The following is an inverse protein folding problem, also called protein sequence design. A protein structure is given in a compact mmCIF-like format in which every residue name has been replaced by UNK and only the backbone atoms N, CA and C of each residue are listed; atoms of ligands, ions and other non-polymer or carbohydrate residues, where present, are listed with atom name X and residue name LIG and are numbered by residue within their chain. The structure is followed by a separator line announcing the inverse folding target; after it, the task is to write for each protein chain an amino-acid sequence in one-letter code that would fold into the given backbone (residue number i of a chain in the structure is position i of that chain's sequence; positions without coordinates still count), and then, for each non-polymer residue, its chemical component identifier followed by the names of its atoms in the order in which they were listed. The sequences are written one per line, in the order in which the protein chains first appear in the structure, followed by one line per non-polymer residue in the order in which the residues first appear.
data_IF_607535139082
#
_entry.id   IF_607535139082
#
_cell.length_a   1.000
_cell.length_b   1.000
_cell.length_c   1.000
_cell.angle_alpha   90.00
_cell.angle_beta   90.00
_cell.angle_gamma   90.00
#
_symmetry.space_group_name_H-M   'P 1'
#
loop_
_entity.id
_entity.type
_entity.pdbx_description
1 polymer ?
#
# COMPACT_ATOMS: atom_id res chain seq x y z
N UNK A 1 -4.85 2.20 5.78
CA UNK A 1 -4.21 1.43 6.95
C UNK A 1 -2.85 2.69 7.48
N UNK A 2 -2.55 2.98 8.59
CA UNK A 2 -1.31 4.00 8.63
C UNK A 2 -0.05 3.90 9.40
N UNK A 3 0.84 3.31 8.44
CA UNK A 3 2.24 2.77 9.62
C UNK A 3 2.52 3.40 10.49
N UNK A 4 2.51 3.02 11.39
CA UNK A 4 3.25 3.45 12.78
C UNK A 4 4.42 4.38 12.51
N UNK A 5 4.58 5.64 12.29
CA UNK A 5 5.88 6.01 13.07
C UNK A 5 6.04 6.15 14.25
N UNK A 6 7.21 4.69 15.04
CA UNK A 6 7.73 4.54 15.92
C UNK A 6 8.92 6.50 15.75
N UNK A 7 8.82 6.51 16.79
CA UNK A 7 9.67 8.22 17.09
C UNK A 7 10.82 7.76 16.88
N UNK A 8 11.41 7.73 15.36
CA UNK A 8 12.95 7.63 14.72
C UNK A 8 13.31 9.28 15.03
N UNK A 9 14.47 9.22 15.28
CA UNK A 9 14.96 11.00 15.94
C UNK A 9 15.41 11.81 13.91
N UNK A 10 14.11 12.30 14.34
CA UNK A 10 13.44 12.99 13.44
C UNK A 10 13.42 13.94 12.06
N UNK A 11 15.01 13.95 11.45
CA UNK A 11 15.17 14.75 10.42
C UNK A 11 16.17 13.47 9.80
N UNK A 12 17.68 13.20 10.22
CA UNK A 12 18.62 12.54 10.16
C UNK A 12 18.11 11.47 9.06
N UNK A 13 17.12 10.46 9.67
CA UNK A 13 16.89 9.32 8.89
C UNK A 13 16.56 9.25 7.52
N UNK A 14 15.05 10.49 7.52
CA UNK A 14 14.30 10.70 6.58
C UNK A 14 14.90 10.90 5.05
N UNK A 15 15.95 11.84 5.42
CA UNK A 15 17.20 12.33 4.66
C UNK A 15 17.53 10.95 3.86
N UNK A 16 18.28 10.09 4.71
CA UNK A 16 19.13 9.35 4.31
C UNK A 16 18.02 7.95 3.10
N UNK A 17 16.95 7.97 3.61
CA UNK A 17 15.82 6.98 2.99
C UNK A 17 15.72 8.03 1.55
N UNK A 18 15.60 9.03 1.78
CA UNK A 18 15.01 9.44 0.83
C UNK A 18 16.32 9.53 -0.49
N UNK A 19 17.74 9.78 -0.44
CA UNK A 19 18.70 9.96 -0.47
C UNK A 19 18.89 8.55 -1.67
N UNK A 20 18.43 7.36 -0.33
CA UNK A 20 19.14 6.02 -0.91
C UNK A 20 17.76 5.61 -2.02
N UNK A 21 16.25 6.15 -2.00
CA UNK A 21 15.34 6.01 -2.65
C UNK A 21 15.59 6.77 -4.46
N UNK A 22 15.86 8.14 -4.35
CA UNK A 22 16.27 8.71 -5.53
C UNK A 22 17.73 8.04 -6.49
N UNK A 23 18.66 8.19 -5.21
CA UNK A 23 20.02 7.01 -5.66
C UNK A 23 19.28 5.53 -6.71
N UNK A 24 18.65 5.02 -6.03
CA UNK A 24 17.79 3.53 -6.48
C UNK A 24 17.32 3.78 -8.30
N UNK A 25 16.43 4.81 -7.64
CA UNK A 25 15.71 5.31 -8.97
C UNK A 25 16.74 5.69 -10.06
N UNK A 26 17.52 6.10 -9.62
CA UNK A 26 18.53 7.24 -10.78
C UNK A 26 19.24 5.92 -11.70
N UNK A 27 19.93 4.90 -10.67
CA UNK A 27 20.61 3.61 -11.17
C UNK A 27 19.63 3.01 -11.85
N UNK A 28 18.55 2.63 -11.75
CA UNK A 28 17.56 1.99 -12.99
C UNK A 28 17.69 2.33 -14.04
N UNK A 29 16.91 3.64 -13.65
CA UNK A 29 16.74 4.86 -15.03
C UNK A 29 18.35 4.60 -15.49
N UNK A 30 19.10 4.83 -15.33
CA UNK A 30 20.67 4.79 -16.24
C UNK A 30 21.15 3.37 -16.65
N UNK A 31 20.80 2.10 -16.22
CA UNK A 31 20.60 0.97 -16.56
C UNK A 31 19.77 0.75 -17.77
N UNK A 32 18.29 1.33 -17.32
CA UNK A 32 17.46 1.42 -18.35
C UNK A 32 18.01 1.63 -19.57
N UNK A 33 18.50 2.96 -19.74
CA UNK A 33 18.75 4.34 -21.16
C UNK A 33 20.03 3.43 -21.38
N UNK A 34 20.69 2.84 -20.92
CA UNK A 34 22.05 2.17 -20.99
C UNK A 34 21.22 1.02 -21.82
N UNK A 35 20.95 0.18 -21.52
CA UNK A 35 20.60 -1.01 -21.76
C UNK A 35 19.60 -0.76 -23.28
N UNK A 36 18.73 0.04 -23.34
CA UNK A 36 17.42 0.75 -24.65
C UNK A 36 18.30 0.83 -25.66
N UNK A 37 19.73 1.04 -25.41
CA UNK A 37 20.47 1.40 -26.80
C UNK A 37 21.04 -0.25 -27.64
N UNK A 38 20.28 -1.38 -26.69
CA UNK A 38 20.66 -2.53 -27.44
C UNK A 38 19.40 -2.94 -28.33
N UNK A 39 18.21 -2.35 -28.18
CA UNK A 39 17.24 -2.71 -28.73
C UNK A 39 16.82 -1.92 -30.11
N UNK A 40 16.86 -3.00 -30.86
CA UNK A 40 17.02 -2.45 -32.30
C UNK A 40 15.59 -2.88 -33.35
N UNK A 41 15.26 -3.88 -32.64
CA UNK A 41 13.67 -4.11 -33.89
C UNK A 41 12.43 -4.50 -32.76
N UNK A 42 11.14 -4.67 -33.43
CA UNK A 42 9.81 -5.37 -32.52
C UNK A 42 10.48 -6.64 -31.40
N UNK A 43 10.78 -7.68 -32.13
CA UNK A 43 11.25 -8.03 -31.78
C UNK A 43 12.24 -8.20 -30.28
N UNK A 44 13.42 -7.86 -30.47
CA UNK A 44 13.83 -7.18 -29.11
C UNK A 44 12.74 -6.55 -28.06
N UNK A 45 12.30 -5.90 -29.00
CA UNK A 45 11.86 -4.93 -27.99
C UNK A 45 10.54 -5.91 -27.52
N UNK A 46 9.62 -6.94 -28.03
CA UNK A 46 8.45 -7.71 -27.34
C UNK A 46 8.91 -8.50 -26.67
N UNK A 47 10.05 -8.99 -27.42
CA UNK A 47 10.19 -10.90 -26.78
C UNK A 47 11.58 -11.28 -26.31
N UNK A 48 12.82 -10.07 -26.17
CA UNK A 48 13.77 -9.44 -25.79
C UNK A 48 15.14 -10.86 -27.12
N UNK A 49 14.60 -10.98 -28.02
CA UNK A 49 15.15 -12.07 -29.04
C UNK A 49 15.68 -13.14 -28.23
N UNK A 50 14.73 -13.58 -27.60
CA UNK A 50 14.75 -15.13 -27.09
C UNK A 50 16.24 -15.26 -26.49
N UNK A 51 16.79 -14.13 -26.16
CA UNK A 51 18.57 -14.32 -25.62
C UNK A 51 18.78 -14.46 -24.15
N UNK A 52 17.69 -13.79 -23.08
CA UNK A 52 17.86 -14.65 -21.80
C UNK A 52 18.29 -15.68 -21.42
N UNK A 53 19.04 -15.54 -20.20
CA UNK A 53 19.69 -16.39 -19.93
C UNK A 53 18.51 -17.56 -18.76
N UNK A 54 18.81 -18.56 -18.86
CA UNK A 54 17.33 -18.93 -17.33
C UNK A 54 17.47 -18.57 -16.47
N UNK A 55 18.58 -18.23 -15.94
CA UNK A 55 19.09 -17.13 -14.62
C UNK A 55 17.79 -16.18 -14.69
N UNK A 56 18.51 -15.13 -15.33
CA UNK A 56 17.76 -13.91 -16.02
C UNK A 56 15.83 -14.40 -16.05
N UNK A 57 15.38 -15.52 -16.38
CA UNK A 57 14.21 -15.66 -16.50
C UNK A 57 13.51 -16.11 -15.49
N UNK A 58 14.39 -16.50 -14.37
CA UNK A 58 13.97 -16.74 -13.33
C UNK A 58 13.80 -15.38 -11.97
N UNK A 59 14.38 -14.52 -12.52
CA UNK A 59 15.09 -13.29 -11.65
C UNK A 59 13.60 -12.30 -12.13
N UNK A 60 13.51 -12.52 -13.37
CA UNK A 60 12.23 -11.98 -14.53
C UNK A 60 10.95 -12.01 -13.81
N UNK A 61 10.87 -13.22 -13.77
CA UNK A 61 9.43 -14.40 -12.74
C UNK A 61 9.52 -14.00 -11.27
N UNK A 62 10.47 -13.73 -10.66
CA UNK A 62 10.11 -12.91 -9.69
C UNK A 62 10.51 -11.90 -9.12
N UNK A 63 10.60 -11.16 -9.57
CA UNK A 63 10.45 -9.72 -9.61
C UNK A 63 8.91 -9.27 -10.02
N UNK A 64 8.34 -10.24 -11.08
CA UNK A 64 6.78 -9.74 -11.19
C UNK A 64 5.75 -9.76 -10.43
N UNK A 65 6.31 -11.08 -9.44
CA UNK A 65 4.97 -11.75 -8.49
C UNK A 65 5.55 -11.06 -7.19
N UNK A 66 6.59 -10.44 -6.89
CA UNK A 66 7.05 -9.47 -5.41
C UNK A 66 6.90 -8.22 -5.98
N UNK A 67 5.90 -7.35 -5.54
CA UNK A 67 5.93 -5.99 -5.53
C UNK A 67 4.96 -5.00 -4.97
N UNK A 68 5.29 -3.77 -4.77
CA UNK A 68 4.92 -3.27 -3.59
C UNK A 68 3.57 -3.51 -2.96
N UNK A 69 2.70 -3.68 -3.53
CA UNK A 69 1.47 -3.65 -3.28
C UNK A 69 1.01 -5.38 -2.75
N UNK A 70 1.96 -6.38 -3.26
CA UNK A 70 1.76 -7.72 -2.97
C UNK A 70 2.69 -7.72 -1.35
N UNK A 71 3.49 -7.09 -1.04
CA UNK A 71 4.31 -6.98 -0.26
C UNK A 71 3.06 -6.30 1.23
N UNK A 72 2.37 -5.02 0.54
CA UNK A 72 2.23 -4.16 1.77
C UNK A 72 0.64 -5.17 1.68
N UNK A 73 -0.09 -5.65 1.09
CA UNK A 73 -1.59 -6.06 1.09
C UNK A 73 -1.53 -7.70 1.91
N UNK A 74 -0.26 -8.10 1.50
CA UNK A 74 0.31 -9.60 2.06
C UNK A 74 0.21 -9.26 3.82
N UNK A 75 1.11 -8.62 4.30
CA UNK A 75 1.43 -7.73 5.44
C UNK A 75 0.44 -7.42 6.32
N UNK A 76 -0.59 -6.31 5.61
CA UNK A 76 -1.84 -5.85 6.05
C UNK A 76 -2.62 -7.34 6.34
N UNK A 77 -2.89 -8.25 5.36
CA UNK A 77 -3.49 -9.36 5.51
C UNK A 77 -3.24 -10.36 6.90
N UNK A 78 -2.05 -10.78 6.87
CA UNK A 78 -1.27 -10.94 8.03
C UNK A 78 -1.46 -10.28 9.19
N UNK A 79 -1.77 -8.72 9.25
CA UNK A 79 -1.81 -8.25 10.38
C UNK A 79 -3.22 -8.39 10.66
N UNK A 80 -4.23 -8.64 10.36
CA UNK A 80 -5.79 -8.91 10.35
C UNK A 80 -5.91 -10.30 10.92
N UNK A 81 -5.55 -11.11 10.08
CA UNK A 81 -5.90 -12.54 10.10
C UNK A 81 -4.97 -13.82 10.84
N UNK A 82 -3.58 -13.07 10.89
CA UNK A 82 -2.52 -14.08 11.40
C UNK A 82 -1.74 -14.64 11.01
N UNK A 83 -1.48 -15.83 10.95
CA UNK A 83 -0.94 -16.78 10.33
C UNK A 83 -1.23 -17.32 9.92
N UNK A 84 -3.15 -17.79 9.64
CA UNK A 84 -3.66 -17.90 8.54
C UNK A 84 -3.48 -17.54 7.34
N UNK A 85 -3.28 -16.24 7.43
CA UNK A 85 -3.07 -15.16 5.94
C UNK A 85 -1.50 -16.04 4.98
N UNK A 86 -1.09 -17.39 5.80
CA UNK A 86 -0.28 -17.90 5.10
C UNK A 86 -0.50 -19.04 4.15
N UNK A 87 -1.95 -19.51 4.44
CA UNK A 87 -2.76 -20.33 3.38
C UNK A 87 -2.73 -19.71 2.06
N UNK A 88 -3.31 -18.42 1.57
CA UNK A 88 -3.56 -17.39 0.66
C UNK A 88 -2.54 -17.84 -0.57
N UNK A 89 -1.40 -17.48 -0.18
CA UNK A 89 -0.09 -18.20 -1.50
C UNK A 89 -0.64 -20.03 -1.96
N UNK A 90 -1.21 -20.61 -1.16
CA UNK A 90 -1.27 -21.75 -1.91
C UNK A 90 -1.76 -21.84 -3.25
N UNK A 91 -3.10 -21.14 -2.92
CA UNK A 91 -3.19 -20.91 -4.48
C UNK A 91 -2.35 -20.61 -5.66
N UNK A 92 -1.84 -19.27 -5.54
CA UNK A 92 -1.06 -19.43 -6.37
C UNK A 92 0.21 -20.75 -6.94
N UNK A 93 0.06 -21.36 -5.69
CA UNK A 93 1.54 -23.17 -5.67
C UNK A 93 0.67 -23.66 -6.63
N UNK A 94 -0.86 -23.67 -6.58
CA UNK A 94 -1.30 -24.77 -7.18
C UNK A 94 -1.43 -24.20 -8.35
N UNK A 95 -2.08 -22.92 -8.82
CA UNK A 95 -2.13 -22.54 -10.12
C UNK A 95 -0.65 -22.49 -10.89
N UNK A 96 -0.25 -22.08 -10.12
CA UNK A 96 1.48 -22.49 -10.77
C UNK A 96 2.21 -24.05 -11.84
N UNK A 97 1.51 -24.61 -10.28
CA UNK A 97 1.79 -26.17 -10.42
C UNK A 97 1.15 -26.87 -11.94
N UNK A 98 -0.24 -26.22 -11.46
CA UNK A 98 -1.30 -27.10 -12.73
C UNK A 98 -0.59 -26.26 -14.16
N UNK A 99 -0.45 -24.95 -14.25
CA UNK A 99 0.25 -24.64 -15.49
C UNK A 99 1.87 -25.17 -15.62
N UNK A 100 2.02 -25.24 -15.01
CA UNK A 100 3.44 -26.34 -15.51
C UNK A 100 3.23 -27.18 -16.11
N UNK A 101 2.30 -28.11 -15.64
CA UNK A 101 1.78 -29.58 -16.31
C UNK A 101 1.35 -29.01 -17.61
N UNK A 102 0.78 -28.18 -18.12
CA UNK A 102 0.41 -27.74 -19.46
C UNK A 102 1.27 -27.00 -20.27
N UNK A 103 2.32 -26.53 -19.83
CA UNK A 103 2.93 -25.85 -20.51
C UNK A 103 3.94 -25.82 -21.49
N UNK A 104 3.96 -27.17 -21.06
CA UNK A 104 4.99 -28.29 -22.51
C UNK A 104 3.48 -27.86 -23.75
N UNK A 105 2.20 -28.16 -23.50
CA UNK A 105 1.48 -28.50 -24.23
C UNK A 105 1.12 -27.23 -25.11
N UNK A 106 0.87 -25.98 -24.38
CA UNK A 106 1.04 -24.47 -24.77
C UNK A 106 2.00 -23.70 -25.65
N UNK A 107 3.47 -24.65 -25.45
CA UNK A 107 4.53 -24.23 -25.99
C UNK A 107 4.55 -24.89 -27.21
N UNK A 108 3.61 -25.82 -27.97
CA UNK A 108 3.68 -26.31 -28.98
C UNK A 108 2.62 -25.81 -30.33
N UNK A 109 2.00 -24.60 -29.03
CA UNK A 109 1.65 -23.73 -30.07
C UNK A 109 2.04 -22.81 -30.41
N UNK A 110 2.63 -22.22 -31.66
CA UNK A 110 3.27 -20.87 -32.10
C UNK A 110 2.59 -19.58 -31.94
N UNK A 111 2.06 -19.51 -30.73
CA UNK A 111 1.39 -18.47 -30.71
C UNK A 111 2.19 -17.48 -29.28
N UNK A 112 2.59 -16.12 -29.59
CA UNK A 112 3.18 -15.76 -28.67
C UNK A 112 2.48 -14.71 -27.80
N UNK A 113 0.97 -14.97 -27.38
CA UNK A 113 0.56 -13.90 -27.08
C UNK A 113 -0.81 -15.28 -25.92
N UNK A 114 -1.39 -14.98 -24.98
CA UNK A 114 -2.52 -15.77 -24.52
C UNK A 114 -3.85 -15.14 -25.79
N UNK A 115 -4.09 -14.03 -25.90
CA UNK A 115 -5.26 -14.32 -26.61
C UNK A 115 -5.29 -14.72 -28.15
N UNK A 116 -3.76 -14.82 -28.48
CA UNK A 116 -3.93 -15.78 -30.21
C UNK A 116 -3.77 -16.74 -29.85
N UNK A 117 -3.59 -17.47 -28.89
CA UNK A 117 -4.10 -18.82 -28.59
C UNK A 117 -5.60 -19.12 -28.40
N UNK A 118 -6.18 -17.77 -27.85
CA UNK A 118 -7.65 -17.97 -27.91
C UNK A 118 -8.38 -17.88 -29.71
N UNK A 119 -7.86 -16.98 -29.86
CA UNK A 119 -8.04 -16.78 -31.44
C UNK A 119 -7.99 -17.86 -32.32
N UNK A 120 -6.83 -18.68 -32.09
CA UNK A 120 -6.39 -19.90 -33.07
C UNK A 120 -7.82 -21.45 -32.64
N UNK A 121 -8.51 -20.64 -31.78
CA UNK A 121 -9.11 -21.92 -31.46
C UNK A 121 -11.32 -21.38 -31.08
N UNK A 122 -11.35 -20.17 -31.18
CA UNK A 122 -12.59 -19.30 -30.79
C UNK A 122 -12.92 -18.16 -31.68
N UNK A 123 -11.81 -17.94 -32.37
CA UNK A 123 -12.25 -16.65 -33.46
C UNK A 123 -12.07 -15.66 -33.04
N UNK A 124 -11.86 -14.35 -33.88
CA UNK A 124 -11.68 -13.10 -33.37
C UNK A 124 -12.22 -12.51 -32.36
N UNK A 125 -13.62 -12.75 -32.25
CA UNK A 125 -14.23 -12.30 -31.43
C UNK A 125 -14.30 -12.91 -29.83
N UNK A 126 -13.64 -13.82 -29.45
CA UNK A 126 -13.03 -14.81 -28.49
C UNK A 126 -12.03 -13.66 -28.54
N UNK A 127 -10.62 -13.22 -29.55
CA UNK A 127 -9.63 -12.73 -29.06
C UNK A 127 -10.20 -10.92 -28.71
N UNK A 128 -10.45 -10.59 -28.88
CA UNK A 128 -10.73 -9.01 -28.73
C UNK A 128 -11.54 -9.27 -27.11
N UNK A 129 -12.51 -10.15 -26.12
CA UNK A 129 -12.98 -10.45 -25.23
C UNK A 129 -12.06 -10.74 -24.17
N UNK A 130 -11.17 -11.29 -25.14
CA UNK A 130 -9.92 -11.81 -24.29
C UNK A 130 -8.58 -10.77 -23.91
N UNK A 131 -8.75 -9.86 -24.81
CA UNK A 131 -8.03 -8.71 -24.68
C UNK A 131 -8.27 -7.64 -24.14
N UNK A 132 -9.81 -7.29 -23.77
CA UNK A 132 -10.63 -6.25 -23.14
C UNK A 132 -10.46 -6.78 -21.58
N UNK A 133 -10.77 -8.44 -21.49
CA UNK A 133 -10.39 -8.97 -20.06
C UNK A 133 -9.14 -8.67 -19.47
N UNK A 134 -8.23 -8.90 -20.08
CA UNK A 134 -6.66 -9.02 -19.89
C UNK A 134 -6.21 -7.52 -19.70
N UNK A 135 -6.37 -6.12 -20.96
CA UNK A 135 -6.13 -5.28 -20.11
C UNK A 135 -7.20 -4.43 -18.65
N UNK A 136 -8.23 -4.89 -18.45
CA UNK A 136 -9.04 -4.69 -17.67
C UNK A 136 -8.11 -5.29 -16.08
N UNK A 137 -7.95 -6.49 -16.27
CA UNK A 137 -7.17 -7.10 -15.39
C UNK A 137 -5.77 -6.68 -14.84
N UNK A 138 -4.78 -6.47 -15.92
CA UNK A 138 -3.67 -5.42 -15.34
C UNK A 138 -3.88 -3.68 -15.11
N UNK A 139 -5.10 -3.59 -15.28
CA UNK A 139 -5.36 -2.25 -14.77
C UNK A 139 -5.46 -2.02 -13.56
N UNK A 140 -6.50 -3.31 -13.09
CA UNK A 140 -6.45 -3.49 -11.75
C UNK A 140 -5.24 -3.70 -10.24
N UNK A 141 -4.38 -4.51 -11.33
CA UNK A 141 -3.09 -5.09 -11.01
C UNK A 141 -1.80 -3.84 -10.92
N UNK A 142 -1.77 -3.19 -11.78
CA UNK A 142 -1.26 -1.58 -11.72
C UNK A 142 -1.79 -0.89 -10.86
N UNK A 143 -3.18 -0.29 -11.05
CA UNK A 143 -3.40 0.55 -9.76
C UNK A 143 -3.32 -0.01 -8.66
N UNK A 144 -3.59 -0.85 -7.65
CA UNK A 144 -3.29 -1.59 -6.43
C UNK A 144 -1.93 -1.58 -5.63
N UNK A 145 -0.78 -2.02 -7.02
CA UNK A 145 0.93 -1.36 -7.23
C UNK A 145 1.10 0.00 -6.85
N UNK A 146 0.87 0.51 -7.81
CA UNK A 146 1.12 2.07 -7.44
C UNK A 146 0.06 3.13 -6.55
N UNK A 147 -0.66 2.30 -6.08
CA UNK A 147 -1.39 3.20 -4.88
C UNK A 147 -0.79 2.94 -3.43
N UNK A 148 0.08 1.13 -3.16
CA UNK A 148 0.53 0.65 -2.26
C UNK A 148 2.37 1.25 -2.09
N UNK A 149 2.67 1.43 -3.57
CA UNK A 149 3.68 2.27 -3.59
C UNK A 149 4.14 3.92 -2.82
N UNK A 150 2.36 4.49 -3.24
CA UNK A 150 2.70 5.70 -2.68
C UNK A 150 2.55 6.18 -1.15
N UNK A 151 1.80 4.92 -0.85
CA UNK A 151 1.45 5.14 0.81
C UNK A 151 2.96 4.79 1.45
N UNK A 152 3.94 4.02 0.81
CA UNK A 152 5.14 3.68 1.41
C UNK A 152 6.05 4.92 1.26
N UNK A 153 5.78 5.49 0.40
CA UNK A 153 6.39 6.71 -0.18
C UNK A 153 6.27 7.89 0.71
N UNK A 154 4.98 8.26 1.09
CA UNK A 154 4.47 9.11 2.13
C UNK A 154 5.24 9.12 3.27
N UNK A 155 5.15 7.54 3.95
CA UNK A 155 5.54 6.88 5.14
C UNK A 155 7.04 7.26 5.33
N UNK A 156 7.88 6.85 4.45
CA UNK A 156 8.89 7.13 4.42
C UNK A 156 9.44 8.41 4.05
N UNK A 157 8.84 9.94 3.77
CA UNK A 157 8.99 11.01 3.33
C UNK A 157 8.95 11.81 4.62
N UNK A 158 7.95 10.81 5.52
CA UNK A 158 7.10 11.60 6.82
C UNK A 158 6.41 12.60 6.67
N UNK A 159 6.14 13.37 7.89
CA UNK A 159 5.29 14.66 8.31
C UNK A 159 5.77 15.94 8.35
N UNK A 160 5.43 16.77 8.61
CA UNK A 160 5.74 17.88 8.53
C UNK A 160 5.66 18.55 9.79
N UNK A 161 6.44 19.48 10.42
CA UNK A 161 6.49 19.42 11.86
C UNK A 161 4.91 19.82 12.53
N UNK A 162 4.92 19.09 13.65
CA UNK A 162 3.39 19.07 14.20
C UNK A 162 3.26 20.44 14.61
N UNK A 163 2.21 21.27 13.70
CA UNK A 163 1.46 22.97 14.10
C UNK A 163 0.22 22.66 15.05
N UNK A 164 0.59 23.40 16.35
CA UNK A 164 -0.18 23.43 17.04
C UNK A 164 -1.76 24.85 16.61
N UNK A 165 -2.63 23.86 16.75
CA UNK A 165 -3.89 24.85 16.30
C UNK A 165 -4.56 25.75 17.50
N UNK A 166 -4.68 26.58 17.42
CA UNK A 166 -5.39 27.65 18.56
C UNK A 166 -6.95 28.27 17.99
N UNK A 167 -7.94 28.87 18.74
CA UNK A 167 -9.02 29.27 18.02
C UNK A 167 -8.73 30.14 17.64
N UNK A 168 -9.10 30.78 16.25
CA UNK A 168 -9.03 31.62 15.37
C UNK A 168 -7.92 31.74 13.91
N UNK A 169 -7.42 29.81 14.00
CA UNK A 169 -6.36 29.70 13.79
C UNK A 169 -6.99 28.87 12.38
N UNK A 170 -6.42 29.82 11.11
CA UNK A 170 -6.92 29.21 9.37
C UNK A 170 -6.56 27.95 9.29
N UNK A 171 -7.23 27.22 8.94
CA UNK A 171 -6.46 25.94 8.32
C UNK A 171 -6.99 25.35 6.76
N UNK A 172 -6.52 25.07 5.80
CA UNK A 172 -6.59 25.39 4.39
C UNK A 172 -7.51 23.53 4.37
N UNK A 173 -8.34 23.27 3.48
CA UNK A 173 -9.00 22.46 3.27
C UNK A 173 -8.06 21.19 2.95
N UNK A 174 -6.92 21.52 2.56
CA UNK A 174 -5.54 20.68 2.40
C UNK A 174 -5.15 19.96 3.40
N UNK A 175 -5.19 20.46 4.50
CA UNK A 175 -4.44 20.27 5.59
C UNK A 175 -5.17 19.49 6.82
N UNK A 176 -6.83 19.89 6.59
CA UNK A 176 -7.73 18.89 7.27
C UNK A 176 -7.80 17.46 6.41
N UNK A 177 -7.87 17.67 5.33
CA UNK A 177 -7.92 16.25 3.94
C UNK A 177 -6.86 15.60 4.02
N UNK A 178 -5.62 15.82 4.33
CA UNK A 178 -4.76 15.25 3.72
C UNK A 178 -3.82 15.00 5.32
N UNK A 179 -3.53 16.43 5.69
CA UNK A 179 -3.36 15.85 7.45
C UNK A 179 -4.49 15.13 8.34
N UNK A 180 -3.65 15.03 9.79
CA UNK A 180 -4.93 14.55 10.51
C UNK A 180 -4.43 15.34 11.83
N UNK A 181 -5.79 15.56 12.21
CA UNK A 181 -5.72 16.56 13.70
C UNK A 181 -5.19 15.30 15.07
N UNK A 182 -4.52 15.11 15.52
CA UNK A 182 -3.75 14.64 16.71
C UNK A 182 -4.34 16.03 17.88
N UNK A 183 -5.39 15.14 19.07
CA UNK A 183 -5.66 15.53 20.19
C UNK A 183 -5.21 14.62 21.13
N UNK A 184 -3.49 15.42 22.05
CA UNK A 184 -3.29 15.25 23.04
C UNK A 184 -4.45 15.36 24.42
N UNK A 185 -4.25 14.64 25.41
CA UNK A 185 -5.25 15.21 26.41
C UNK A 185 -4.39 13.93 27.71
N UNK A 186 -4.88 14.39 28.92
CA UNK A 186 -4.26 13.98 30.22
C UNK A 186 -5.11 12.73 30.51
N UNK A 187 -4.51 12.01 30.50
CA UNK A 187 -5.08 10.70 31.58
C UNK A 187 -6.24 10.59 32.41
N UNK A 188 -6.15 11.37 33.32
CA UNK A 188 -7.11 11.37 34.38
C UNK A 188 -7.98 12.06 33.82
N UNK A 189 -8.24 12.62 32.61
CA UNK A 189 -9.30 13.46 32.28
C UNK A 189 -10.49 11.88 31.53
N UNK A 190 -11.82 12.67 31.78
CA UNK A 190 -13.06 12.12 31.27
C UNK A 190 -13.81 13.09 30.86
N UNK A 191 -14.54 13.34 29.96
CA UNK A 191 -15.51 13.90 28.97
C UNK A 191 -15.27 13.74 27.49
N UNK A 192 -16.45 14.81 27.21
CA UNK A 192 -16.17 14.78 25.99
C UNK A 192 -16.01 16.53 25.15
N UNK A 193 -14.87 16.47 24.10
CA UNK A 193 -14.44 17.76 24.26
C UNK A 193 -14.60 17.79 22.89
N UNK A 194 -15.32 19.04 22.22
CA UNK A 194 -15.64 19.46 21.22
C UNK A 194 -14.64 20.28 20.21
N UNK A 195 -14.10 19.94 18.91
CA UNK A 195 -13.71 20.56 17.86
C UNK A 195 -14.74 20.95 17.18
N UNK A 196 -14.87 22.38 16.64
CA UNK A 196 -15.74 23.15 15.77
C UNK A 196 -14.59 23.97 14.78
N UNK A 197 -15.10 23.90 13.54
CA UNK A 197 -14.44 24.16 12.22
C UNK A 197 -15.36 25.31 11.53
N UNK A 198 -15.58 26.34 10.95
CA UNK A 198 -16.39 26.96 10.29
C UNK A 198 -15.88 27.39 9.08
N UNK A 199 -16.83 27.34 8.16
CA UNK A 199 -16.00 26.97 6.77
C UNK A 199 -16.14 29.14 6.66
N UNK A 200 -14.80 29.81 5.82
CA UNK A 200 -14.75 30.66 5.45
C UNK A 200 -15.20 31.60 4.47
N UNK A 201 -16.58 30.86 3.81
CA UNK A 201 -17.52 31.32 3.14
C UNK A 201 -18.28 32.40 3.13
N UNK A 202 -18.21 33.60 2.27
CA UNK A 202 -18.59 34.91 2.51
C UNK A 202 -20.44 34.58 2.17
N UNK A 203 -21.18 33.56 2.36
CA UNK A 203 -22.25 33.44 1.94
C UNK A 203 -22.91 33.07 3.58
N UNK A 204 -24.31 33.46 3.53
CA UNK A 204 -24.87 33.72 5.37
C UNK A 204 -25.29 32.08 5.57
N UNK A 205 -24.68 30.79 4.89
CA UNK A 205 -25.01 29.89 5.17
C UNK A 205 -23.34 28.81 6.12
N UNK A 206 -22.47 29.50 7.35
CA UNK A 206 -21.13 29.16 7.22
C UNK A 206 -21.40 27.92 8.31
N UNK A 207 -21.36 26.59 7.16
CA UNK A 207 -21.68 24.95 7.60
C UNK A 207 -20.16 25.30 8.75
N UNK A 208 -20.60 24.90 10.04
CA UNK A 208 -20.21 24.32 11.19
C UNK A 208 -20.03 23.21 11.21
N UNK A 209 -18.92 22.71 11.06
CA UNK A 209 -18.40 21.03 11.24
C UNK A 209 -18.09 20.68 12.68
N UNK A 210 -18.21 20.08 13.77
CA UNK A 210 -17.78 19.69 15.05
C UNK A 210 -17.84 17.95 14.93
N UNK A 211 -16.67 18.01 15.29
CA UNK A 211 -16.04 16.76 15.95
C UNK A 211 -16.05 16.24 17.59
N UNK A 212 -16.99 16.03 18.05
CA UNK A 212 -16.90 14.75 19.68
C UNK A 212 -15.77 14.18 19.79
N UNK A 213 -14.98 14.47 20.46
CA UNK A 213 -13.33 13.41 20.78
C UNK A 213 -13.89 12.96 22.02
N UNK A 214 -14.28 11.85 22.17
CA UNK A 214 -14.92 11.17 22.97
C UNK A 214 -13.61 10.17 23.76
N UNK A 215 -13.53 10.38 25.18
CA UNK A 215 -12.88 9.29 26.02
C UNK A 215 -13.95 9.20 26.51
N UNK A 216 -13.89 7.32 26.20
CA UNK A 216 -14.96 6.83 27.48
C UNK A 216 -14.46 5.84 28.10
N UNK A 217 -14.12 5.27 29.53
CA UNK A 217 -13.29 4.55 30.25
C UNK A 217 -15.08 3.80 30.25
N UNK A 218 -14.90 2.86 29.45
CA UNK A 218 -16.06 1.50 29.11
C UNK A 218 -17.32 1.62 29.48
N UNK A 219 -18.15 0.63 28.22
CA UNK A 219 -19.14 0.20 28.27
C UNK A 219 -20.77 0.81 28.36
N UNK A 220 -21.14 1.64 27.49
CA UNK A 220 -22.47 1.64 27.39
C UNK A 220 -23.17 1.68 26.06
N UNK A 221 -24.24 0.41 25.79
CA UNK A 221 -24.70 0.35 24.61
C UNK A 221 -26.00 1.69 24.49
N UNK A 222 -25.68 3.06 23.63
CA UNK A 222 -26.84 3.48 22.77
C UNK A 222 -26.45 4.44 21.39
N UNK A 223 -26.97 4.27 20.64
CA UNK A 223 -26.99 5.13 18.96
C UNK A 223 -26.46 6.56 19.32
N UNK A 224 -25.94 6.44 17.90
CA UNK A 224 -25.96 7.77 17.00
C UNK A 224 -24.93 8.69 17.08
N UNK A 225 -23.71 7.77 16.50
CA UNK A 225 -22.55 8.69 16.36
C UNK A 225 -22.00 8.51 14.86
N UNK A 226 -22.29 9.87 13.76
CA UNK A 226 -21.46 9.80 12.32
C UNK A 226 -20.63 8.98 12.72
N UNK A 227 -20.06 8.33 11.58
CA UNK A 227 -19.00 7.32 11.89
C UNK A 227 -17.54 8.07 11.16
N UNK A 228 -16.80 7.89 12.24
CA UNK A 228 -15.68 7.70 12.19
C UNK A 228 -15.18 7.05 12.45
N UNK A 229 -13.91 6.15 12.10
CA UNK A 229 -13.06 4.97 12.88
C UNK A 229 -11.63 5.65 13.82
N UNK A 230 -12.02 5.50 15.02
CA UNK A 230 -11.01 5.63 16.34
C UNK A 230 -10.37 4.75 15.97
N UNK A 231 -9.42 4.73 16.06
CA UNK A 231 -8.24 3.94 16.34
C UNK A 231 -7.70 4.51 18.05
N UNK A 232 -8.48 4.17 18.69
CA UNK A 232 -8.21 4.45 19.95
C UNK A 232 -6.60 3.76 20.15
N UNK A 233 -5.39 3.99 19.97
CA UNK A 233 -4.38 3.70 20.26
C UNK A 233 -4.19 3.40 22.02
N UNK A 234 -4.32 1.72 22.79
CA UNK A 234 -4.18 2.10 24.20
C UNK A 234 -2.85 2.61 24.27
N UNK A 235 -1.86 2.95 23.77
CA UNK A 235 -0.23 2.89 24.19
C UNK A 235 0.14 4.26 23.79
N UNK A 236 -0.86 5.32 23.00
CA UNK A 236 -0.64 6.51 22.94
C UNK A 236 -1.64 7.22 22.94
N UNK A 237 -1.58 8.02 23.69
CA UNK A 237 -2.18 9.38 24.32
C UNK A 237 -2.90 10.40 23.28
N UNK A 238 -3.11 9.73 22.23
CA UNK A 238 -3.39 10.80 21.07
C UNK A 238 -4.64 10.27 20.10
N UNK A 239 -5.44 11.10 20.49
CA UNK A 239 -6.64 10.59 19.70
C UNK A 239 -6.61 11.05 18.08
N UNK A 240 -6.97 10.62 16.73
CA UNK A 240 -6.56 10.65 15.58
C UNK A 240 -7.61 11.11 14.69
N UNK A 241 -7.81 12.21 14.25
CA UNK A 241 -9.15 12.88 13.49
C UNK A 241 -9.07 12.92 11.84
N UNK A 242 -9.08 12.36 10.90
CA UNK A 242 -9.61 12.98 9.71
C UNK A 242 -10.62 13.33 8.98
N UNK A 243 -10.83 14.70 8.43
CA UNK A 243 -11.77 14.93 7.57
C UNK A 243 -11.96 14.17 6.16
N UNK A 244 -13.38 13.39 5.94
CA UNK A 244 -13.62 13.22 4.56
C UNK A 244 -13.58 13.76 3.74
N UNK A 245 -13.42 13.90 2.79
CA UNK A 245 -13.05 15.42 1.54
C UNK A 245 -14.42 16.04 0.77
N UNK A 246 -15.41 15.13 0.97
CA UNK A 246 -16.45 15.45 0.60
C UNK A 246 -17.40 15.84 1.25
N UNK A 247 -16.83 15.49 2.91
CA UNK A 247 -17.69 16.10 3.92
C UNK A 247 -17.59 17.67 3.91
N UNK A 248 -16.47 18.26 3.49
CA UNK A 248 -15.66 19.62 3.32
C UNK A 248 -16.19 20.55 2.25
N UNK A 249 -17.04 21.24 2.58
CA UNK A 249 -17.34 22.38 1.63
C UNK A 249 -16.93 23.46 1.99
N UNK A 250 -16.12 24.16 1.12
CA UNK A 250 -14.85 25.50 1.18
C UNK A 250 -13.75 25.31 0.95
N UNK A 251 -12.87 26.42 1.26
CA UNK A 251 -11.15 26.06 0.77
C UNK A 251 -10.59 26.50 1.75
N UNK A 252 -11.11 27.63 3.04
CA UNK A 252 -10.04 27.71 4.23
C UNK A 252 -11.67 27.69 5.48
N UNK A 253 -10.53 27.21 6.36
CA UNK A 253 -12.17 26.91 7.92
C UNK A 253 -11.19 27.76 9.04
N UNK A 254 -11.76 28.36 9.47
CA UNK A 254 -11.75 28.66 11.17
C UNK A 254 -11.69 28.06 11.97
N UNK A 255 -11.17 27.93 13.06
CA UNK A 255 -11.28 27.39 14.34
C UNK A 255 -11.88 27.97 15.38
N UNK A 256 -13.18 27.75 15.91
CA UNK A 256 -14.03 28.51 16.48
C UNK A 256 -14.29 28.23 17.70
N UNK A 257 -13.90 26.88 18.22
CA UNK A 257 -13.98 26.03 18.85
C UNK A 257 -12.87 25.07 19.10
N UNK A 258 -12.16 24.51 20.32
CA UNK A 258 -10.97 23.84 21.11
C UNK A 258 -11.03 23.43 22.45
N UNK A 259 -10.94 22.03 22.25
CA UNK A 259 -10.86 21.17 24.07
C UNK A 259 -10.19 22.60 25.51
N UNK A 260 -10.98 22.96 25.85
CA UNK A 260 -10.16 23.40 27.13
C UNK A 260 -9.00 22.32 27.77
N UNK A 261 -8.94 21.68 27.45
CA UNK A 261 -8.09 20.41 28.26
C UNK A 261 -7.10 19.36 27.48
N UNK A 262 -6.31 20.05 26.76
CA UNK A 262 -5.37 18.99 25.70
C UNK A 262 -5.14 20.16 24.59
N UNK A 263 -3.76 19.83 23.78
CA UNK A 263 -3.87 20.48 22.96
C UNK A 263 -3.86 19.37 21.08
N UNK A 264 -4.14 20.94 20.24
CA UNK A 264 -4.60 20.07 19.24
C UNK A 264 -3.73 20.06 18.22
N UNK A 265 -2.70 19.49 17.66
CA UNK A 265 -1.96 19.84 17.01
C UNK A 265 -2.42 18.92 15.08
N UNK A 266 -2.12 19.66 14.11
CA UNK A 266 -2.30 19.39 12.93
C UNK A 266 -1.25 18.86 12.58
N UNK A 267 -1.36 17.54 11.81
CA UNK A 267 0.31 16.48 11.43
C UNK A 267 -0.40 16.55 9.87
N UNK A 268 0.12 17.01 8.67
CA UNK A 268 0.76 16.53 7.54
C UNK A 268 1.48 16.13 6.87
N UNK A 269 1.49 15.57 5.90
CA UNK A 269 2.56 14.36 5.37
C UNK A 269 2.82 15.67 4.00
N UNK A 270 4.48 15.61 4.36
CA UNK A 270 5.68 16.27 3.47
C UNK A 270 5.19 16.04 1.84
N UNK A 271 5.18 14.36 1.37
CA UNK A 271 4.19 13.78 0.60
C UNK A 271 3.43 12.96 0.73
N UNK A 272 1.81 13.68 0.24
CA UNK A 272 1.09 12.91 0.18
C UNK A 272 0.68 11.24 -0.66
N UNK A 273 0.39 10.12 -0.27
CA UNK A 273 0.59 9.21 -1.14
C UNK A 273 0.10 9.23 -2.55
N UNK A 274 -0.98 10.07 -2.60
CA UNK A 274 -1.55 10.32 -4.14
C UNK A 274 -0.54 11.26 -5.17
N UNK A 275 -0.01 11.94 -4.58
CA UNK A 275 0.68 12.91 -5.18
C UNK A 275 2.65 12.16 -5.34
N UNK A 276 2.65 11.04 -4.20
CA UNK A 276 3.96 10.08 -4.27
C UNK A 276 3.85 8.91 -5.45
N UNK A 277 2.24 8.60 -5.57
CA UNK A 277 2.14 7.47 -6.59
C UNK A 277 2.00 8.30 -7.89
N UNK A 278 1.49 9.58 -8.37
CA UNK A 278 1.43 10.27 -9.47
C UNK A 278 3.33 10.26 -9.94
N UNK A 279 4.28 10.33 -8.92
CA UNK A 279 5.24 10.88 -9.05
C UNK A 279 6.16 9.70 -9.29
N UNK A 280 5.64 8.63 -8.90
CA UNK A 280 6.01 7.29 -8.98
C UNK A 280 5.77 6.60 -10.80
N UNK A 281 4.27 6.60 -10.82
CA UNK A 281 3.57 6.00 -11.86
C UNK A 281 4.07 7.29 -13.17
N UNK A 282 4.84 8.40 -13.09
CA UNK A 282 5.46 9.46 -14.24
C UNK A 282 6.65 8.33 -14.55
N UNK A 283 7.39 8.59 -13.75
CA UNK A 283 8.70 8.08 -13.79
C UNK A 283 8.72 6.84 -14.02
N UNK A 284 7.61 5.66 -13.54
CA UNK A 284 7.91 4.50 -13.83
C UNK A 284 7.17 4.21 -15.22
N UNK A 285 5.74 4.62 -15.74
CA UNK A 285 5.87 4.22 -16.93
C UNK A 285 6.80 5.11 -18.39
N UNK A 286 7.34 6.30 -17.68
CA UNK A 286 8.37 6.96 -18.99
C UNK A 286 9.82 6.10 -19.22
N UNK A 287 10.18 5.33 -17.71
CA UNK A 287 11.68 4.90 -18.00
C UNK A 287 10.77 3.07 -18.48
N UNK A 288 10.30 2.93 -18.35
CA UNK A 288 9.43 1.51 -18.82
C UNK A 288 8.98 1.71 -20.24
N UNK A 289 8.44 2.99 -21.07
CA UNK A 289 8.28 3.19 -22.12
C UNK A 289 9.45 3.43 -22.93
N UNK A 290 10.59 3.48 -22.72
CA UNK A 290 11.95 4.15 -23.22
C UNK A 290 12.29 2.68 -23.67
N UNK A 291 12.86 2.08 -22.13
CA UNK A 291 12.78 0.50 -21.92
C UNK A 291 13.35 -0.81 -23.10
N UNK A 292 12.11 -0.89 -23.09
CA UNK A 292 11.60 -1.76 -23.84
C UNK A 292 12.17 -3.17 -23.00
N UNK A 293 11.70 -4.69 -23.61
CA UNK A 293 12.14 -5.90 -22.75
C UNK A 293 12.81 -6.15 -22.31
N UNK A 294 14.40 -6.02 -23.43
CA UNK A 294 15.11 -6.42 -23.57
C UNK A 294 15.69 -5.52 -21.95
N UNK A 295 15.54 -4.45 -22.09
CA UNK A 295 15.89 -3.61 -20.73
C UNK A 295 15.54 -3.67 -19.29
N UNK A 296 14.09 -3.99 -19.83
CA UNK A 296 13.31 -4.75 -18.37
C UNK A 296 13.80 -6.10 -17.66
N UNK A 297 13.91 -6.70 -18.48
CA UNK A 297 14.39 -7.85 -17.90
C UNK A 297 15.96 -7.43 -17.50
N UNK A 298 16.93 -6.92 -17.49
CA UNK A 298 17.85 -6.42 -17.00
C UNK A 298 17.33 -5.50 -15.57
N UNK A 299 16.25 -4.87 -15.42
CA UNK A 299 16.11 -4.10 -14.66
C UNK A 299 15.35 -5.05 -13.55
N UNK A 300 14.31 -6.16 -13.58
CA UNK A 300 13.88 -7.08 -12.91
C UNK A 300 15.01 -8.12 -12.35
N UNK A 301 16.04 -8.30 -12.91
CA UNK A 301 17.29 -8.91 -12.54
C UNK A 301 17.55 -7.90 -11.23
N UNK A 302 18.44 -6.51 -11.38
CA UNK A 302 18.53 -6.05 -9.87
C UNK A 302 17.09 -5.82 -9.01
N UNK A 303 16.24 -5.57 -9.52
CA UNK A 303 15.21 -5.38 -8.39
C UNK A 303 15.01 -6.18 -7.74
N UNK A 304 14.87 -7.61 -8.48
CA UNK A 304 14.44 -9.27 -8.24
C UNK A 304 15.34 -9.77 -7.19
N UNK A 305 16.93 -9.11 -7.13
CA UNK A 305 17.70 -9.82 -6.63
C UNK A 305 18.41 -8.65 -5.35
N UNK A 306 17.66 -7.15 -5.29
CA UNK A 306 17.43 -6.62 -4.02
C UNK A 306 16.76 -7.31 -3.34
N UNK A 307 15.59 -7.36 -4.20
CA UNK A 307 14.23 -8.02 -3.27
C UNK A 307 14.68 -9.18 -2.23
N UNK A 308 15.19 -10.15 -3.10
CA UNK A 308 15.50 -11.81 -2.24
C UNK A 308 16.56 -10.88 -1.38
N UNK A 309 17.88 -10.82 -1.37
CA UNK A 309 18.89 -10.34 -0.20
C UNK A 309 18.33 -9.31 0.53
N UNK A 310 16.97 -8.10 0.64
CA UNK A 310 16.72 -7.64 1.38
C UNK A 310 15.35 -8.39 2.21
N UNK A 311 14.69 -9.37 2.30
CA UNK A 311 14.30 -10.36 2.39
C UNK A 311 14.64 -11.56 3.34
N UNK A 312 16.05 -11.85 2.72
CA UNK A 312 17.06 -13.18 3.51
C UNK A 312 17.75 -12.04 4.09
N UNK A 313 17.96 -10.76 4.69
CA UNK A 313 18.01 -10.40 5.67
C UNK A 313 17.46 -9.48 6.39
N UNK A 314 16.48 -9.06 6.25
CA UNK A 314 15.14 -8.35 7.15
C UNK A 314 14.42 -9.31 8.01
N UNK A 315 14.14 -10.82 7.32
CA UNK A 315 13.74 -11.47 8.00
C UNK A 315 14.21 -12.10 9.59
N UNK A 316 15.06 -12.87 9.00
CA UNK A 316 16.07 -12.49 10.69
C UNK A 316 16.23 -12.04 11.62
N UNK A 317 16.51 -10.61 11.04
CA UNK A 317 16.32 -9.15 12.04
C UNK A 317 15.20 -9.11 12.80
N UNK A 318 13.90 -9.22 11.88
CA UNK A 318 12.45 -9.02 12.91
C UNK A 318 12.23 -10.20 13.32
N UNK A 319 12.63 -11.48 12.91
CA UNK A 319 11.92 -12.77 13.74
C UNK A 319 12.95 -12.89 15.07
N UNK A 320 14.53 -12.06 14.82
CA UNK A 320 15.25 -12.05 16.82
C UNK A 320 14.36 -10.91 17.37
N UNK A 321 14.26 -9.49 16.85
CA UNK A 321 13.54 -8.57 17.54
C UNK A 321 12.45 -8.78 18.04
N UNK A 322 11.26 -9.36 17.59
CA UNK A 322 10.34 -9.88 17.73
C UNK A 322 10.24 -11.14 18.72
N UNK A 323 11.47 -11.47 19.57
CA UNK A 323 11.30 -12.45 20.58
C UNK A 323 11.38 -13.98 20.11
N UNK A 324 11.42 -14.57 18.97
CA UNK A 324 10.75 -15.53 17.78
C UNK A 324 9.77 -15.85 17.68
N UNK A 325 9.29 -17.37 17.63
CA UNK A 325 7.82 -17.65 17.57
C UNK A 325 6.94 -18.00 18.85
N UNK A 326 8.02 -17.25 19.97
CA UNK A 326 7.53 -17.32 21.51
C UNK A 326 6.94 -16.19 21.61
N UNK A 327 7.91 -14.92 21.13
CA UNK A 327 7.38 -13.84 21.73
C UNK A 327 6.68 -13.22 20.62
N UNK A 328 6.42 -14.01 19.50
CA UNK A 328 5.37 -13.45 18.28
C UNK A 328 3.85 -14.01 19.22
N UNK A 329 4.04 -15.23 19.55
CA UNK A 329 2.50 -15.76 20.11
C UNK A 329 2.27 -14.83 21.42
N UNK A 330 3.02 -14.44 22.40
CA UNK A 330 3.17 -13.81 23.72
C UNK A 330 2.61 -12.60 23.21
N UNK A 331 3.02 -11.49 22.15
CA UNK A 331 2.32 -10.44 21.56
C UNK A 331 0.65 -10.49 21.14
N UNK A 332 0.14 -11.99 20.60
CA UNK A 332 -0.75 -11.62 20.26
C UNK A 332 -1.81 -11.57 21.28
N UNK A 333 -0.95 -12.54 22.32
CA UNK A 333 -1.72 -13.10 23.33
C UNK A 333 -1.91 -11.45 24.03
N UNK A 334 -0.59 -11.15 24.78
CA UNK A 334 -1.11 -9.26 24.76
C UNK A 334 -2.33 -8.38 24.44
N UNK A 335 -2.33 -8.33 22.84
CA UNK A 335 -2.98 -7.77 22.24
C UNK A 335 -4.50 -8.18 22.16
N UNK A 336 -4.81 -9.62 22.52
CA UNK A 336 -6.08 -9.86 23.09
C UNK A 336 -6.91 -10.81 21.51
N UNK A 337 -5.35 -10.93 21.22
CA UNK A 337 -5.66 -11.89 19.61
C UNK A 337 -4.79 -12.97 19.40
N UNK A 338 -5.03 -14.04 20.48
CA UNK A 338 -4.31 -15.11 20.48
C UNK A 338 -4.83 -16.05 19.42
N UNK A 339 -6.10 -15.76 18.71
CA UNK A 339 -6.27 -16.80 17.51
C UNK A 339 -5.34 -17.03 16.15
N UNK A 340 -5.12 -15.47 16.44
CA UNK A 340 -4.05 -15.15 15.19
C UNK A 340 -2.57 -15.82 14.91
N UNK A 341 -2.21 -17.39 16.16
CA UNK A 341 -1.09 -18.19 15.85
C UNK A 341 -1.93 -18.96 15.36
N UNK A 342 -3.37 -19.14 15.00
CA UNK A 342 -4.02 -20.63 14.71
C UNK A 342 -3.65 -20.39 13.04
N UNK A 343 -3.45 -21.18 12.29
CA UNK A 343 -2.64 -21.54 10.77
C UNK A 343 -4.18 -22.15 10.38
N UNK A 344 -5.28 -23.02 11.30
CA UNK A 344 -6.04 -23.63 10.65
C UNK A 344 -7.35 -23.39 11.33
N UNK A 345 -8.60 -22.94 10.92
CA UNK A 345 -9.75 -22.93 11.58
C UNK A 345 -10.46 -21.33 11.50
N UNK A 346 -9.31 -20.31 11.24
CA UNK A 346 -9.48 -19.28 11.37
C UNK A 346 -10.64 -18.70 9.92
N UNK A 347 -10.57 -19.16 8.82
CA UNK A 347 -11.11 -19.31 7.67
C UNK A 347 -12.55 -20.06 7.25
N UNK A 348 -13.16 -19.85 7.42
CA UNK A 348 -14.47 -21.03 6.92
C UNK A 348 -14.16 -21.58 5.70
N UNK A 349 -14.56 -22.44 5.33
CA UNK A 349 -14.40 -23.11 4.02
C UNK A 349 -14.51 -22.14 2.32
N UNK A 350 -15.49 -21.65 2.39
CA UNK A 350 -16.21 -20.98 1.93
C UNK A 350 -15.32 -19.44 1.47
N UNK A 351 -14.52 -18.81 2.85
CA UNK A 351 -13.61 -18.31 2.48
C UNK A 351 -12.63 -18.36 2.28
N UNK A 352 -11.66 -20.01 2.67
CA UNK A 352 -10.61 -20.55 2.09
C UNK A 352 -10.73 -20.12 0.52
N UNK A 353 -12.00 -20.86 0.06
CA UNK A 353 -12.18 -20.89 -1.16
C UNK A 353 -12.57 -19.44 -2.24
N UNK A 354 -12.87 -18.94 -1.48
CA UNK A 354 -13.16 -17.33 -2.28
C UNK A 354 -11.53 -16.86 -2.29
N UNK A 355 -10.51 -17.03 -1.07
CA UNK A 355 -9.44 -16.34 -1.25
C UNK A 355 -8.37 -16.87 -2.24
N UNK A 356 -8.36 -18.44 -1.62
CA UNK A 356 -7.48 -19.45 -2.84
C UNK A 356 -8.14 -19.35 -4.43
N UNK A 357 -8.99 -19.20 -5.01
CA UNK A 357 -9.64 -19.48 -6.28
C UNK A 357 -9.04 -18.27 -7.08
N UNK A 358 -9.54 -17.19 -6.77
CA UNK A 358 -8.85 -15.81 -7.59
C UNK A 358 -7.66 -15.72 -7.67
N UNK A 359 -6.90 -16.31 -6.99
CA UNK A 359 -5.57 -16.00 -6.61
C UNK A 359 -4.72 -17.54 -7.33
N UNK A 360 -5.47 -18.50 -7.59
CA UNK A 360 -5.01 -19.98 -8.47
C UNK A 360 -5.75 -19.27 -9.84
N UNK A 361 -6.42 -18.53 -10.24
CA UNK A 361 -6.83 -18.25 -11.44
C UNK A 361 -5.87 -17.22 -12.03
N UNK A 362 -5.43 -16.25 -11.50
CA UNK A 362 -4.30 -15.67 -11.80
C UNK A 362 -3.42 -16.09 -12.79
N UNK A 363 -2.57 -17.12 -11.99
CA UNK A 363 -1.62 -17.99 -12.63
C UNK A 363 -1.64 -18.03 -13.93
#
# INVERSE_FOLDING_TARGET
MTFTNVDVEGTKTDVVYLICIIGYLVLLAGIAIWKSRDVKDQSDFAVAGRTLSPWMMICTMLAVWIGTGSIVGNAEQTYESGMAAMLLPLGTLAGMALLSLIAARARTVEATTVPEIIERRFGATARNLSMLSLVIAYMVIVSYQFNAGGAVLEVIVGDKEPTPVGVGHPLTRKQLTDGSLHYEYNPEWTGTARFTLRSDTKTRSAESHSIDLLHVLKASSDGGAVGLSSAANQQQRVERFQFQRDSLKGTQFIVTEIPDRGTVTVISPILTARFATMIAAAFIITYAAVAGLMSLAWMDLVTGSIIMLTMVIAFPIYWFKAGGWEGIEAAFVADGRAAHTDLWGVYSPTQLINYILPVFLLV
#
